data_IF_098124478144
#
_entry.id   IF_098124478144
#
_cell.length_a   1.000
_cell.length_b   1.000
_cell.length_c   1.000
_cell.angle_alpha   90.00
_cell.angle_beta   90.00
_cell.angle_gamma   90.00
#
_symmetry.space_group_name_H-M   'P 1'
#
loop_
_entity.id
_entity.type
_entity.pdbx_description
1 polymer ?
#
# COMPACT_ATOMS: atom_id res chain seq x y z
N UNK A 1 -32.53 14.01 8.68
CA UNK A 1 -31.40 13.36 8.71
C UNK A 1 -31.31 11.60 8.91
N UNK A 2 -30.96 11.37 7.45
CA UNK A 2 -30.94 9.88 7.85
C UNK A 2 -29.10 9.52 8.05
N UNK A 3 -29.02 8.67 9.42
CA UNK A 3 -27.52 8.38 10.01
C UNK A 3 -26.89 7.30 8.68
N UNK A 4 -25.41 7.70 8.07
CA UNK A 4 -24.89 7.11 7.44
C UNK A 4 -24.45 5.40 7.95
N UNK A 5 -25.22 4.60 7.49
CA UNK A 5 -25.40 2.88 7.79
C UNK A 5 -23.85 2.43 7.97
N UNK A 6 -22.82 2.45 9.21
CA UNK A 6 -21.72 1.73 9.10
C UNK A 6 -21.77 0.38 8.55
N UNK A 7 -20.78 0.08 7.72
CA UNK A 7 -20.77 -1.46 7.18
C UNK A 7 -20.65 -2.32 8.32
N UNK A 8 -21.22 -3.75 7.85
CA UNK A 8 -21.40 -4.61 9.30
C UNK A 8 -20.23 -5.53 9.40
N UNK A 9 -19.84 -5.77 10.60
CA UNK A 9 -18.38 -6.52 11.68
C UNK A 9 -18.04 -7.66 10.91
N UNK A 10 -17.75 -7.58 9.36
CA UNK A 10 -16.46 -8.79 8.94
C UNK A 10 -15.86 -8.46 8.93
N UNK A 11 -15.36 -7.61 8.91
CA UNK A 11 -13.60 -6.78 8.74
C UNK A 11 -12.32 -7.16 8.96
N UNK A 12 -12.38 -8.10 10.27
CA UNK A 12 -11.29 -8.54 10.57
C UNK A 12 -10.25 -9.46 10.20
N UNK A 13 -11.42 -10.57 9.62
CA UNK A 13 -10.28 -11.30 8.23
C UNK A 13 -10.53 -10.20 6.99
N UNK A 14 -8.85 -10.01 6.50
CA UNK A 14 -8.86 -9.42 5.00
C UNK A 14 -9.40 -10.60 4.27
N UNK A 15 -10.50 -10.28 4.25
CA UNK A 15 -11.13 -11.39 2.83
C UNK A 15 -11.33 -10.18 1.42
N UNK A 16 -11.05 -10.07 1.00
CA UNK A 16 -10.36 -9.90 -0.72
C UNK A 16 -11.45 -10.85 -1.12
N UNK A 17 -12.47 -10.43 -2.04
CA UNK A 17 -12.88 -10.96 -3.23
C UNK A 17 -11.86 -11.21 -4.17
N UNK A 18 -11.22 -9.91 -4.72
CA UNK A 18 -10.32 -10.11 -5.97
C UNK A 18 -8.95 -9.44 -5.12
N UNK A 19 -8.13 -10.24 -5.51
CA UNK A 19 -6.47 -9.79 -5.88
C UNK A 19 -6.29 -8.26 -6.09
N UNK A 20 -6.89 -8.50 -7.54
CA UNK A 20 -6.38 -7.25 -8.33
C UNK A 20 -7.52 -7.08 -9.20
N UNK A 21 -7.85 -5.44 -8.95
CA UNK A 21 -8.74 -4.71 -9.46
C UNK A 21 -8.19 -4.38 -10.85
N UNK A 22 -8.79 -4.20 -12.06
CA UNK A 22 -7.78 -3.88 -13.44
C UNK A 22 -8.90 -2.53 -13.91
N UNK A 23 -8.47 -1.44 -13.82
CA UNK A 23 -9.09 -0.12 -14.68
C UNK A 23 -8.12 0.12 -16.15
N UNK A 24 -9.17 0.38 -17.49
CA UNK A 24 -8.43 0.86 -18.44
C UNK A 24 -9.65 1.12 -19.49
N UNK A 25 -9.46 1.68 -19.88
CA UNK A 25 -9.83 2.06 -21.45
C UNK A 25 -10.21 1.25 -22.16
N UNK A 26 -11.20 0.47 -22.90
CA UNK A 26 -11.84 -0.67 -23.90
C UNK A 26 -11.10 -0.76 -24.62
N UNK A 27 -11.56 0.85 -25.12
CA UNK A 27 -11.57 0.87 -26.54
C UNK A 27 -9.70 0.45 -27.46
N UNK A 28 -9.06 0.83 -26.14
CA UNK A 28 -7.94 1.12 -26.58
C UNK A 28 -6.56 -0.12 -25.91
N UNK A 29 -7.33 -1.34 -24.94
CA UNK A 29 -6.52 -2.35 -24.29
C UNK A 29 -6.82 -3.11 -24.09
N UNK A 30 -8.35 -3.22 -24.83
CA UNK A 30 -9.03 -4.36 -24.11
C UNK A 30 -8.54 -5.89 -24.64
N UNK A 31 -8.67 -6.21 -26.09
CA UNK A 31 -8.06 -6.85 -26.82
C UNK A 31 -6.71 -7.22 -26.97
N UNK A 32 -5.92 -6.75 -26.49
CA UNK A 32 -4.79 -6.51 -26.63
C UNK A 32 -3.64 -6.99 -25.47
N UNK A 33 -3.53 -5.30 -24.58
CA UNK A 33 -2.53 -5.61 -23.43
C UNK A 33 -3.09 -5.94 -22.31
N UNK A 34 -4.15 -5.14 -21.57
CA UNK A 34 -5.65 -5.84 -20.63
C UNK A 34 -5.49 -7.26 -20.79
N UNK A 35 -6.67 -7.79 -21.77
CA UNK A 35 -6.45 -9.19 -22.31
C UNK A 35 -5.47 -9.98 -21.62
N UNK A 36 -3.85 -9.65 -22.40
CA UNK A 36 -3.18 -10.47 -21.60
C UNK A 36 -2.91 -10.49 -20.39
N UNK A 37 -2.43 -9.25 -19.71
CA UNK A 37 -2.48 -9.01 -18.34
C UNK A 37 -3.03 -10.01 -17.63
N UNK A 38 -4.78 -9.89 -17.73
CA UNK A 38 -5.42 -10.84 -17.17
C UNK A 38 -5.84 -11.96 -17.60
N UNK A 39 -5.29 -12.70 -18.63
CA UNK A 39 -4.96 -14.11 -18.57
C UNK A 39 -3.64 -14.63 -17.68
N UNK A 40 -2.66 -14.04 -18.05
CA UNK A 40 -1.57 -13.97 -17.13
C UNK A 40 -1.89 -14.16 -15.31
N UNK A 41 -2.46 -13.37 -14.94
CA UNK A 41 -2.93 -13.04 -13.84
C UNK A 41 -3.76 -14.10 -13.37
N UNK A 42 -5.19 -13.84 -13.99
CA UNK A 42 -6.04 -15.13 -13.76
C UNK A 42 -5.68 -16.57 -13.77
N UNK A 43 -5.41 -16.61 -15.21
CA UNK A 43 -5.09 -18.25 -15.41
C UNK A 43 -3.91 -18.43 -15.59
N UNK A 44 -2.89 -18.45 -15.79
CA UNK A 44 -1.90 -18.70 -14.92
C UNK A 44 -1.26 -18.64 -13.81
N UNK A 45 -1.22 -17.57 -13.10
CA UNK A 45 -1.05 -17.90 -11.54
C UNK A 45 -2.09 -17.85 -10.64
N UNK A 46 -3.27 -18.11 -10.97
CA UNK A 46 -4.81 -17.97 -10.28
C UNK A 46 -4.90 -16.78 -9.54
N UNK A 47 -4.60 -15.55 -9.81
CA UNK A 47 -4.60 -14.44 -9.60
C UNK A 47 -6.09 -14.29 -9.57
N UNK A 48 -7.11 -14.12 -8.55
CA UNK A 48 -8.20 -13.47 -8.86
C UNK A 48 -8.45 -11.94 -8.89
N UNK A 49 -8.66 -11.77 -10.47
CA UNK A 49 -8.78 -10.62 -10.97
C UNK A 49 -10.18 -10.02 -11.65
N UNK A 50 -10.56 -9.10 -10.96
CA UNK A 50 -11.64 -8.12 -11.61
C UNK A 50 -11.11 -7.16 -12.74
N UNK A 51 -11.96 -6.98 -13.90
CA UNK A 51 -11.73 -6.03 -14.93
C UNK A 51 -12.66 -5.63 -15.06
N UNK A 52 -13.12 -4.51 -15.18
CA UNK A 52 -13.90 -3.48 -15.73
C UNK A 52 -14.55 -3.56 -17.23
N UNK A 53 -15.40 -3.66 -17.16
CA UNK A 53 -16.05 -4.06 -18.95
C UNK A 53 -16.78 -2.75 -19.22
N UNK A 54 -16.23 -1.98 -19.33
CA UNK A 54 -16.53 -0.44 -19.98
C UNK A 54 -17.61 -0.45 -21.02
N UNK A 55 -17.60 -1.67 -21.72
CA UNK A 55 -18.63 -1.91 -22.76
C UNK A 55 -20.11 -2.33 -22.01
N UNK A 56 -20.20 -2.57 -21.14
CA UNK A 56 -21.64 -2.99 -20.18
C UNK A 56 -22.23 -1.72 -19.92
N UNK A 57 -21.44 -0.75 -19.15
CA UNK A 57 -22.02 0.55 -18.47
C UNK A 57 -22.29 1.51 -19.53
N UNK A 58 -23.77 1.78 -19.51
CA UNK A 58 -24.21 2.81 -20.13
C UNK A 58 -24.96 3.72 -18.72
N UNK A 59 -23.95 5.06 -18.90
CA UNK A 59 -24.24 6.31 -18.28
C UNK A 59 -23.40 6.58 -17.03
N UNK A 60 -21.82 6.71 -16.97
CA UNK A 60 -20.91 7.78 -16.64
C UNK A 60 -20.97 7.26 -15.05
N UNK A 61 -21.47 6.91 -14.68
CA UNK A 61 -21.86 6.21 -13.30
C UNK A 61 -21.27 5.16 -12.82
N UNK A 62 -20.43 5.18 -11.42
CA UNK A 62 -20.10 4.24 -10.86
C UNK A 62 -20.93 3.11 -10.37
N UNK A 63 -21.96 1.55 -10.98
CA UNK A 63 -22.11 0.92 -10.46
C UNK A 63 -22.37 0.95 -9.03
N UNK A 64 -23.24 0.72 -8.18
CA UNK A 64 -23.11 -0.42 -6.90
C UNK A 64 -22.15 -1.33 -6.31
N UNK A 65 -22.25 -1.82 -7.70
CA UNK A 65 -21.68 -3.42 -8.14
C UNK A 65 -20.10 -3.31 -8.18
N UNK A 66 -19.63 -2.04 -8.63
CA UNK A 66 -18.27 -2.02 -9.09
C UNK A 66 -17.63 -1.19 -8.40
N UNK A 67 -18.38 -0.44 -7.00
CA UNK A 67 -17.85 -0.21 -5.84
C UNK A 67 -17.74 -1.13 -4.84
N UNK A 68 -18.72 -2.15 -4.82
CA UNK A 68 -18.49 -3.13 -4.10
C UNK A 68 -16.96 -3.94 -4.55
N UNK A 69 -16.97 -4.22 -5.76
CA UNK A 69 -15.77 -5.12 -6.65
C UNK A 69 -14.70 -3.90 -6.05
N UNK A 70 -14.19 -2.94 -6.26
CA UNK A 70 -12.94 -1.53 -6.04
C UNK A 70 -13.13 -2.05 -4.52
N UNK A 71 -14.30 -1.89 -3.39
CA UNK A 71 -13.81 -2.32 -2.30
C UNK A 71 -13.29 -3.51 -1.79
N UNK A 72 -13.50 -4.53 -2.47
CA UNK A 72 -13.51 -5.92 -2.08
C UNK A 72 -12.03 -6.10 -2.68
N UNK A 73 -11.33 -5.56 -3.62
CA UNK A 73 -9.94 -5.82 -4.20
C UNK A 73 -8.35 -5.31 -3.32
N UNK A 74 -7.66 -6.51 -3.07
CA UNK A 74 -6.48 -5.61 -2.71
C UNK A 74 -5.35 -4.87 -3.24
N UNK A 75 -5.47 -5.16 -4.35
CA UNK A 75 -4.73 -4.53 -5.07
C UNK A 75 -5.26 -3.68 -6.17
N UNK A 76 -5.01 -2.36 -6.79
CA UNK A 76 -5.37 -1.52 -7.85
C UNK A 76 -4.19 -0.94 -8.78
N UNK A 77 -4.80 -1.48 -10.32
CA UNK A 77 -3.96 -1.05 -11.68
C UNK A 77 -4.70 -0.47 -12.33
N UNK A 78 -4.11 0.76 -12.44
CA UNK A 78 -4.96 1.61 -13.51
C UNK A 78 -3.62 1.79 -14.70
N UNK A 79 -4.33 1.60 -16.07
CA UNK A 79 -3.87 1.23 -17.23
C UNK A 79 -3.85 2.74 -18.23
N UNK A 80 -3.23 3.22 -17.68
CA UNK A 80 -3.44 4.81 -18.79
C UNK A 80 -3.23 5.12 -20.19
N UNK A 81 -3.94 4.84 -20.72
CA UNK A 81 -3.32 5.00 -22.34
C UNK A 81 -4.30 6.44 -22.87
N UNK A 82 -3.54 6.22 -23.92
CA UNK A 82 -3.76 7.60 -24.86
C UNK A 82 -5.26 8.53 -24.59
N UNK A 83 -6.10 7.22 -25.22
CA UNK A 83 -7.99 8.07 -24.82
C UNK A 83 -8.44 7.74 -23.19
N UNK A 84 -7.62 7.28 -22.33
CA UNK A 84 -8.04 6.90 -20.63
C UNK A 84 -9.05 8.43 -20.53
N UNK A 85 -8.66 9.48 -20.97
CA UNK A 85 -9.23 10.51 -19.76
C UNK A 85 -10.67 10.72 -20.66
N UNK A 86 -10.69 10.31 -21.92
CA UNK A 86 -11.61 10.81 -23.12
C UNK A 86 -12.81 10.16 -22.15
N UNK A 87 -13.19 9.08 -21.83
CA UNK A 87 -14.44 8.30 -20.32
C UNK A 87 -14.32 9.38 -19.06
N UNK A 88 -15.09 9.52 -19.21
CA UNK A 88 -15.74 10.15 -17.93
C UNK A 88 -16.21 8.80 -16.70
N UNK A 89 -16.48 7.72 -17.39
CA UNK A 89 -16.17 6.47 -16.58
C UNK A 89 -14.58 5.77 -16.01
N UNK A 90 -13.99 6.34 -16.93
CA UNK A 90 -12.48 5.83 -16.37
C UNK A 90 -11.80 7.08 -15.46
N UNK A 91 -12.24 7.82 -15.55
CA UNK A 91 -12.17 9.39 -14.49
C UNK A 91 -12.81 9.29 -13.53
N UNK A 92 -13.88 8.87 -13.25
CA UNK A 92 -15.16 8.73 -11.99
C UNK A 92 -14.33 7.47 -11.32
N UNK A 93 -13.91 6.38 -12.38
CA UNK A 93 -13.74 5.12 -11.38
C UNK A 93 -11.97 5.06 -10.75
N UNK A 94 -11.19 6.31 -11.60
CA UNK A 94 -9.65 6.08 -11.20
C UNK A 94 -9.98 6.99 -9.57
N UNK A 95 -10.94 8.35 -9.32
CA UNK A 95 -11.44 8.94 -8.31
C UNK A 95 -11.53 7.98 -7.49
N UNK A 96 -12.49 6.86 -7.61
CA UNK A 96 -12.92 6.42 -6.39
C UNK A 96 -11.67 5.18 -5.79
N UNK A 97 -10.85 4.57 -6.67
CA UNK A 97 -10.00 3.72 -6.82
C UNK A 97 -8.66 4.27 -6.05
N UNK A 98 -8.54 5.99 -6.18
CA UNK A 98 -7.70 6.21 -4.96
C UNK A 98 -7.86 6.47 -4.12
N UNK A 99 -9.34 7.21 -3.71
CA UNK A 99 -10.07 7.51 -2.37
C UNK A 99 -9.83 6.34 -1.56
N UNK A 100 -10.49 5.20 -2.54
CA UNK A 100 -10.50 3.46 -1.58
C UNK A 100 -8.86 2.88 -1.20
N UNK A 101 -8.01 3.54 -1.89
CA UNK A 101 -6.55 2.90 -1.90
C UNK A 101 -5.78 3.75 -0.93
N UNK A 102 -6.34 5.19 -0.35
CA UNK A 102 -5.61 6.39 0.66
C UNK A 102 -6.51 5.52 1.70
N UNK A 103 -7.99 5.91 1.75
CA UNK A 103 -8.81 5.20 3.04
C UNK A 103 -8.19 3.63 3.85
N UNK A 104 -7.67 2.61 2.48
CA UNK A 104 -8.07 1.55 3.32
C UNK A 104 -6.43 0.81 2.74
N UNK A 105 -5.52 1.67 2.85
CA UNK A 105 -4.18 1.28 2.57
C UNK A 105 -3.67 0.37 1.85
N UNK A 106 -4.53 0.33 0.35
CA UNK A 106 -4.34 -0.64 -0.55
C UNK A 106 -3.19 0.01 -1.42
N UNK A 107 -2.35 -0.77 -2.26
CA UNK A 107 -1.46 -0.85 -3.04
C UNK A 107 -2.74 -0.12 -4.68
N UNK A 108 -2.46 1.24 -4.84
CA UNK A 108 -2.40 1.33 -6.08
C UNK A 108 -1.13 1.41 -6.97
N UNK A 109 -1.39 1.24 -8.35
CA UNK A 109 -0.06 1.11 -9.46
C UNK A 109 -0.54 1.32 -11.04
N UNK A 110 -0.50 2.54 -11.10
CA UNK A 110 -0.24 3.22 -12.47
C UNK A 110 0.44 2.35 -13.75
N UNK A 111 -0.28 1.91 -14.92
CA UNK A 111 0.39 1.68 -16.35
C UNK A 111 0.48 2.47 -17.24
N UNK A 112 1.54 3.08 -17.51
CA UNK A 112 1.67 4.06 -18.20
C UNK A 112 1.60 3.27 -19.65
N UNK A 113 0.55 3.02 -20.74
CA UNK A 113 0.44 2.38 -21.89
C UNK A 113 0.48 3.19 -22.78
N UNK A 114 1.44 3.49 -23.51
CA UNK A 114 1.75 4.18 -24.81
C UNK A 114 1.40 5.67 -24.56
N UNK A 115 1.57 6.06 -23.36
CA UNK A 115 1.83 7.35 -22.79
C UNK A 115 2.94 7.51 -22.12
N UNK A 116 3.37 8.84 -22.25
CA UNK A 116 4.42 9.88 -21.24
C UNK A 116 3.51 9.98 -19.83
N UNK A 117 4.16 9.59 -18.96
CA UNK A 117 3.51 9.84 -17.34
C UNK A 117 3.17 11.65 -17.19
N UNK A 118 4.21 12.28 -17.57
CA UNK A 118 4.40 13.88 -18.01
C UNK A 118 3.02 14.34 -18.32
N UNK A 119 2.54 13.38 -19.61
CA UNK A 119 1.24 13.98 -19.96
C UNK A 119 0.21 13.76 -19.24
N UNK A 120 -0.20 12.95 -18.32
CA UNK A 120 -0.74 12.63 -17.91
C UNK A 120 -0.65 13.46 -16.51
N UNK A 121 0.52 13.84 -16.30
CA UNK A 121 0.42 14.63 -15.25
C UNK A 121 0.12 16.09 -15.17
N UNK A 122 0.45 16.68 -16.25
CA UNK A 122 0.33 17.57 -16.77
C UNK A 122 -0.69 18.16 -17.45
N UNK A 123 -1.59 16.89 -18.21
CA UNK A 123 -2.64 17.28 -18.80
C UNK A 123 -2.16 18.09 -20.20
N UNK A 124 -1.74 16.85 -20.94
CA UNK A 124 -0.76 17.68 -22.40
C UNK A 124 -1.28 16.90 -23.12
N UNK A 125 -1.24 17.18 -24.81
CA UNK A 125 -1.23 16.05 -25.61
C UNK A 125 -2.69 15.60 -25.58
N UNK A 126 -3.09 14.21 -25.95
CA UNK A 126 -4.66 13.76 -26.00
C UNK A 126 -5.51 13.88 -24.95
N UNK A 127 -5.05 14.39 -23.65
CA UNK A 127 -5.48 14.47 -22.24
C UNK A 127 -6.45 15.83 -22.11
N UNK A 128 -5.24 16.68 -22.89
CA UNK A 128 -5.82 18.03 -23.18
C UNK A 128 -6.60 18.51 -24.10
N UNK A 129 -6.78 17.59 -24.94
CA UNK A 129 -8.43 17.53 -25.88
C UNK A 129 -9.10 17.01 -25.31
N UNK A 130 -8.86 16.02 -24.44
CA UNK A 130 -10.45 15.04 -23.63
C UNK A 130 -10.78 16.06 -22.69
N UNK A 131 -10.17 17.28 -21.74
CA UNK A 131 -10.30 17.51 -20.99
C UNK A 131 -11.18 18.94 -21.33
N UNK A 132 -10.59 19.81 -22.55
CA UNK A 132 -11.73 20.71 -23.17
C UNK A 132 -12.72 20.32 -23.40
N UNK A 133 -12.89 19.03 -24.08
CA UNK A 133 -14.55 18.81 -24.39
C UNK A 133 -15.25 18.23 -22.76
N UNK A 134 -14.70 17.90 -21.81
CA UNK A 134 -15.15 17.23 -20.61
C UNK A 134 -15.65 19.29 -20.18
N UNK A 135 -14.60 19.92 -20.34
CA UNK A 135 -15.27 21.06 -20.10
C UNK A 135 -15.92 21.94 -20.19
N UNK A 136 -16.36 21.70 -21.84
CA UNK A 136 -17.28 22.38 -22.56
C UNK A 136 -18.95 21.63 -21.99
N UNK A 137 -18.81 20.20 -21.78
CA UNK A 137 -19.49 19.27 -21.77
C UNK A 137 -20.57 19.63 -19.54
N UNK A 138 -19.48 19.69 -19.22
CA UNK A 138 -19.63 19.97 -17.87
C UNK A 138 -19.21 20.94 -16.82
N UNK A 139 -19.29 22.30 -17.65
CA UNK A 139 -18.84 23.70 -17.19
C UNK A 139 -19.25 24.18 -15.86
N UNK A 140 -20.38 23.68 -15.63
CA UNK A 140 -21.17 23.91 -14.35
C UNK A 140 -20.80 23.61 -13.03
N UNK A 141 -20.19 21.55 -13.59
CA UNK A 141 -19.61 20.72 -12.43
C UNK A 141 -18.14 21.29 -12.44
N UNK A 142 -17.75 22.46 -12.35
CA UNK A 142 -16.30 22.64 -12.54
C UNK A 142 -15.37 21.53 -11.32
N UNK A 143 -16.27 21.45 -9.88
CA UNK A 143 -15.64 20.95 -9.30
C UNK A 143 -15.31 19.20 -9.15
N UNK A 144 -16.17 18.65 -10.22
CA UNK A 144 -15.94 17.61 -10.71
C UNK A 144 -14.94 17.32 -12.07
N UNK A 145 -14.79 18.15 -12.54
CA UNK A 145 -13.70 18.32 -13.69
C UNK A 145 -12.06 18.30 -12.74
N UNK A 146 -12.04 19.20 -12.03
CA UNK A 146 -10.82 19.29 -10.83
C UNK A 146 -10.43 18.28 -10.46
N UNK A 147 -11.53 17.41 -9.41
CA UNK A 147 -11.34 16.03 -8.94
C UNK A 147 -10.60 14.61 -10.06
N UNK A 148 -11.35 15.15 -11.67
CA UNK A 148 -10.82 14.23 -12.16
C UNK A 148 -8.87 14.94 -12.82
N UNK A 149 -8.68 15.67 -12.18
CA UNK A 149 -7.23 17.28 -12.75
C UNK A 149 -6.43 16.11 -11.56
N UNK A 150 -7.14 16.30 -10.19
CA UNK A 150 -6.17 15.60 -9.32
C UNK A 150 -6.06 14.30 -9.40
N UNK A 151 -6.98 13.32 -9.57
CA UNK A 151 -6.63 11.84 -9.44
C UNK A 151 -5.63 11.82 -10.72
N UNK A 152 -5.73 11.94 -11.85
CA UNK A 152 -4.50 12.19 -12.52
C UNK A 152 -3.04 12.09 -12.44
N UNK A 153 -3.09 13.87 -12.00
CA UNK A 153 -1.89 13.95 -11.52
C UNK A 153 -1.64 13.39 -10.34
N UNK A 154 -2.39 13.05 -9.00
CA UNK A 154 -1.74 12.16 -7.88
C UNK A 154 -1.28 10.32 -8.65
N UNK A 155 -1.89 10.14 -9.79
CA UNK A 155 -1.94 8.90 -10.49
C UNK A 155 -0.30 9.07 -11.01
N UNK A 156 -0.39 9.74 -11.50
CA UNK A 156 0.99 10.05 -12.59
C UNK A 156 2.28 10.66 -11.65
N UNK A 157 2.05 10.88 -10.71
CA UNK A 157 3.25 10.80 -9.52
C UNK A 157 3.88 9.86 -8.16
N UNK A 158 2.58 8.74 -8.72
CA UNK A 158 2.87 7.02 -7.92
C UNK A 158 3.91 6.62 -8.90
N UNK A 159 4.56 5.79 -8.16
CA UNK A 159 5.24 4.67 -8.86
C UNK A 159 4.92 3.90 -9.58
N UNK A 160 5.51 3.59 -10.77
CA UNK A 160 4.62 2.38 -11.76
C UNK A 160 5.53 2.14 -12.74
N UNK A 161 4.76 1.48 -14.12
CA UNK A 161 5.30 0.83 -14.87
C UNK A 161 5.24 1.61 -16.59
N UNK A 162 5.99 1.78 -17.54
CA UNK A 162 5.97 2.65 -18.69
C UNK A 162 5.85 1.68 -19.65
N UNK A 163 5.03 1.44 -20.35
CA UNK A 163 5.05 0.53 -21.45
C UNK A 163 4.81 1.02 -22.19
N UNK A 164 6.02 1.48 -23.80
CA UNK A 164 6.18 1.50 -24.93
C UNK A 164 6.17 0.71 -26.02
N UNK A 165 4.96 0.94 -27.10
CA UNK A 165 5.48 -0.51 -28.12
C UNK A 165 6.31 -0.31 -28.62
N UNK A 166 7.38 -1.37 -28.97
CA UNK A 166 8.46 -0.98 -30.00
C UNK A 166 9.82 -1.43 -29.57
N UNK A 167 9.60 -0.90 -28.16
CA UNK A 167 10.99 -0.77 -27.33
C UNK A 167 11.14 -2.15 -26.40
N UNK A 168 9.84 -2.59 -26.01
CA UNK A 168 10.17 -3.66 -25.23
C UNK A 168 8.87 -5.35 -25.65
N UNK A 169 9.60 -6.05 -25.36
CA UNK A 169 8.96 -7.11 -25.61
C UNK A 169 7.20 -6.94 -24.83
N UNK A 170 6.48 -7.10 -25.31
CA UNK A 170 4.95 -7.21 -24.29
C UNK A 170 4.47 -7.92 -23.11
N UNK A 171 5.03 -9.33 -23.73
CA UNK A 171 4.63 -10.53 -22.99
C UNK A 171 6.25 -10.65 -21.71
N UNK A 172 7.16 -9.70 -21.95
CA UNK A 172 8.24 -9.88 -21.10
C UNK A 172 7.97 -8.99 -19.92
N UNK A 173 7.71 -7.77 -20.59
CA UNK A 173 6.62 -6.52 -19.55
C UNK A 173 5.78 -7.07 -18.83
N UNK A 174 4.47 -7.57 -19.21
CA UNK A 174 3.45 -7.67 -18.55
C UNK A 174 3.92 -9.30 -17.30
N UNK A 175 4.97 -10.14 -17.76
CA UNK A 175 6.19 -10.91 -16.97
C UNK A 175 6.12 -10.72 -15.64
N UNK A 176 6.99 -9.41 -15.95
CA UNK A 176 7.41 -8.77 -14.70
C UNK A 176 6.83 -8.45 -13.76
N UNK A 177 5.19 -7.33 -13.94
CA UNK A 177 3.80 -6.69 -13.45
C UNK A 177 3.99 -8.15 -12.90
N UNK A 178 3.15 -9.44 -13.34
CA UNK A 178 2.81 -10.47 -12.84
C UNK A 178 3.57 -11.05 -12.08
N UNK A 179 4.86 -11.15 -11.88
CA UNK A 179 5.71 -11.90 -10.91
C UNK A 179 5.79 -10.92 -9.59
N UNK A 180 5.92 -9.11 -9.98
CA UNK A 180 6.18 -8.90 -8.85
C UNK A 180 4.69 -8.07 -7.83
N UNK A 181 3.24 -8.32 -8.92
CA UNK A 181 2.09 -8.73 -8.08
C UNK A 181 2.20 -9.68 -7.38
N UNK A 182 2.41 -11.28 -7.77
CA UNK A 182 2.39 -12.51 -7.13
C UNK A 182 3.40 -12.55 -6.13
N UNK A 183 4.43 -11.71 -5.53
CA UNK A 183 5.04 -11.40 -4.73
C UNK A 183 4.60 -10.75 -3.38
N UNK A 184 3.90 -9.40 -3.95
CA UNK A 184 2.80 -9.16 -3.15
C UNK A 184 1.79 -10.37 -2.58
N UNK A 185 1.14 -10.82 -3.61
CA UNK A 185 0.07 -11.73 -3.14
C UNK A 185 0.00 -12.82 -1.93
N UNK A 186 1.53 -13.34 -2.39
CA UNK A 186 1.41 -13.92 -1.48
C UNK A 186 2.12 -14.25 -0.14
N UNK A 187 2.28 -12.90 0.33
CA UNK A 187 2.41 -12.79 1.47
C UNK A 187 1.18 -12.78 2.24
N UNK A 188 1.24 -13.42 3.31
CA UNK A 188 0.94 -14.51 4.23
C UNK A 188 0.14 -13.21 5.51
N UNK A 189 -0.79 -13.11 5.45
CA UNK A 189 -1.77 -12.03 6.68
C UNK A 189 -1.35 -12.40 7.81
N UNK A 190 -0.40 -11.64 9.00
CA UNK A 190 -0.60 -12.30 10.69
C UNK A 190 -1.88 -12.35 11.02
N UNK A 191 -2.06 -12.96 11.94
CA UNK A 191 -3.07 -13.58 12.60
C UNK A 191 -3.18 -12.46 13.78
N UNK A 192 -4.10 -11.74 13.67
CA UNK A 192 -4.34 -10.29 14.95
C UNK A 192 -5.39 -11.13 16.01
N UNK A 193 -6.53 -11.77 15.52
CA UNK A 193 -7.40 -11.96 16.46
C UNK A 193 -8.76 -12.78 16.38
N UNK A 194 -9.27 -13.30 16.89
CA UNK A 194 -10.57 -14.02 16.60
C UNK A 194 -11.36 -13.13 16.70
N UNK A 195 -11.60 -12.05 17.47
CA UNK A 195 -12.83 -11.08 17.62
C UNK A 195 -12.61 -9.49 18.00
N UNK A 196 -11.47 -9.01 17.23
CA UNK A 196 -10.76 -7.70 16.97
C UNK A 196 -12.45 -6.66 17.60
N UNK A 197 -12.28 -6.35 18.57
CA UNK A 197 -13.59 -5.03 18.73
C UNK A 197 -13.07 -3.84 18.67
N UNK A 198 -13.29 -2.69 17.73
CA UNK A 198 -13.38 -1.26 17.77
C UNK A 198 -11.32 -1.32 17.68
N UNK A 199 -10.97 -2.24 17.05
CA UNK A 199 -9.86 -2.28 16.08
C UNK A 199 -9.62 -1.13 14.83
N UNK A 200 -10.56 -0.84 14.22
CA UNK A 200 -10.49 0.37 13.26
C UNK A 200 -10.33 1.51 13.44
N UNK A 201 -10.98 1.85 14.21
CA UNK A 201 -10.68 3.35 14.44
C UNK A 201 -9.36 3.66 15.55
N UNK A 202 -8.27 2.50 15.99
CA UNK A 202 -7.20 2.59 16.12
C UNK A 202 -6.36 2.50 15.22
N UNK A 203 -6.89 1.35 14.22
CA UNK A 203 -5.69 1.39 12.71
C UNK A 203 -5.82 2.91 12.13
N UNK A 204 -7.25 3.28 12.14
CA UNK A 204 -7.08 4.49 11.13
C UNK A 204 -6.45 5.40 11.94
N UNK A 205 -6.13 5.78 13.19
CA UNK A 205 -5.56 6.65 13.92
C UNK A 205 -4.06 6.66 13.80
N UNK A 206 -3.47 5.32 14.04
CA UNK A 206 -1.86 4.55 13.14
C UNK A 206 -1.64 4.97 11.95
N UNK A 207 -2.68 4.74 11.23
CA UNK A 207 -2.36 4.89 9.98
C UNK A 207 -2.14 6.10 9.36
N UNK A 208 -3.03 7.49 10.05
CA UNK A 208 -2.94 8.98 9.82
C UNK A 208 -1.79 9.12 10.48
N UNK A 209 -0.85 8.97 11.81
CA UNK A 209 -0.07 9.11 12.34
C UNK A 209 1.44 8.91 11.47
N UNK A 210 1.49 7.38 11.00
CA UNK A 210 2.40 6.53 9.77
C UNK A 210 2.34 7.64 8.44
N UNK A 211 1.30 8.76 8.04
CA UNK A 211 1.49 9.51 6.88
C UNK A 211 1.45 8.82 5.47
N UNK A 212 0.16 7.55 5.57
CA UNK A 212 0.47 6.74 4.38
C UNK A 212 0.48 7.59 3.05
N UNK A 213 -0.36 9.10 3.06
CA UNK A 213 -0.14 9.68 1.94
C UNK A 213 1.46 10.37 1.20
N UNK A 214 2.27 10.11 2.03
CA UNK A 214 3.98 10.72 1.52
C UNK A 214 4.69 9.82 1.54
N UNK A 215 5.58 9.44 0.46
CA UNK A 215 6.60 8.74 0.65
C UNK A 215 7.57 9.13 0.52
N UNK A 216 8.16 10.60 0.88
CA UNK A 216 8.85 11.94 1.10
C UNK A 216 9.60 11.43 2.08
N UNK A 217 9.50 10.95 3.61
CA UNK A 217 9.99 10.53 4.39
C UNK A 217 10.07 9.10 4.89
N UNK A 218 11.16 8.96 6.13
CA UNK A 218 10.49 7.86 6.89
C UNK A 218 9.57 8.69 7.95
N UNK A 219 9.00 7.77 8.19
CA UNK A 219 7.90 7.58 9.75
C UNK A 219 8.56 6.99 10.81
N UNK A 220 8.51 6.62 11.69
CA UNK A 220 8.53 6.38 12.92
C UNK A 220 7.81 6.64 13.78
N UNK A 221 6.41 5.48 14.42
CA UNK A 221 5.43 5.69 15.17
C UNK A 221 5.85 4.94 16.17
N UNK A 222 5.74 5.30 17.91
CA UNK A 222 5.41 4.84 19.12
C UNK A 222 4.50 3.98 19.74
N UNK A 223 3.60 2.69 19.29
CA UNK A 223 2.27 2.32 19.99
C UNK A 223 2.58 1.93 21.39
N UNK A 224 1.85 2.98 22.59
CA UNK A 224 2.24 2.37 24.15
C UNK A 224 1.09 2.00 24.41
N UNK A 225 1.23 1.66 25.89
CA UNK A 225 -0.18 1.26 26.85
C UNK A 225 0.19 0.33 27.19
N UNK A 226 -1.07 -0.22 28.69
CA UNK A 226 -0.77 -0.50 29.48
C UNK A 226 -1.15 -2.43 28.79
N UNK A 227 0.11 -3.61 29.63
CA UNK A 227 -0.33 -4.77 29.16
C UNK A 227 -1.56 -5.33 28.96
N UNK A 228 -1.49 -6.05 28.11
CA UNK A 228 -3.08 -6.72 27.13
C UNK A 228 -3.86 -6.27 26.43
N UNK A 229 -3.11 -4.62 26.21
CA UNK A 229 -4.83 -3.57 25.96
C UNK A 229 -5.36 -3.31 24.26
N UNK A 230 -3.85 -4.34 23.80
CA UNK A 230 -4.12 -5.00 22.11
C UNK A 230 -2.84 -3.78 21.38
N UNK A 231 -1.76 -3.49 21.77
CA UNK A 231 -0.93 -2.82 20.84
C UNK A 231 -0.24 -4.06 19.84
N UNK A 232 -0.13 -5.02 20.73
CA UNK A 232 0.54 -6.19 19.31
C UNK A 232 -0.68 -6.36 18.32
N UNK A 233 -1.44 -6.77 18.70
CA UNK A 233 -3.00 -6.81 17.61
C UNK A 233 -3.40 -5.41 17.03
N UNK A 234 -3.13 -3.67 17.57
CA UNK A 234 -3.15 -3.30 16.38
C UNK A 234 -2.19 -2.93 15.28
N UNK A 235 -1.06 -2.96 15.89
CA UNK A 235 0.24 -3.34 15.08
C UNK A 235 0.33 -4.65 14.06
N UNK A 236 -0.12 -5.87 13.99
CA UNK A 236 -0.84 -6.85 13.40
C UNK A 236 -1.72 -6.52 12.12
N UNK A 237 -2.87 -5.48 12.82
CA UNK A 237 -3.74 -5.19 11.83
C UNK A 237 -3.31 -4.25 10.68
N UNK A 238 -2.61 -3.00 11.66
CA UNK A 238 -2.11 -2.30 10.43
C UNK A 238 -1.13 -2.66 9.54
N UNK A 239 -0.34 -4.05 10.43
CA UNK A 239 0.91 -4.83 8.68
C UNK A 239 -0.02 -5.09 8.01
N UNK A 240 -1.02 -5.96 8.44
CA UNK A 240 -2.27 -6.71 6.87
C UNK A 240 -2.67 -5.23 6.51
N UNK A 241 -2.51 -4.36 6.65
CA UNK A 241 -3.48 -3.33 6.07
C UNK A 241 -2.66 -3.11 4.68
N UNK A 242 -1.22 -2.42 5.28
CA UNK A 242 -0.27 -1.81 4.78
C UNK A 242 0.65 -2.38 3.96
N UNK A 243 0.82 -3.96 4.36
CA UNK A 243 2.32 -4.47 4.21
C UNK A 243 2.28 -4.43 2.30
N UNK A 244 1.47 -4.62 1.46
CA UNK A 244 1.56 -4.55 0.23
C UNK A 244 2.40 -3.18 -0.61
N UNK A 245 2.38 -2.21 0.05
CA UNK A 245 2.93 -1.37 -0.36
C UNK A 245 4.50 -0.81 -0.08
N UNK A 246 5.33 -1.52 0.49
CA UNK A 246 6.49 -1.51 1.10
C UNK A 246 6.92 -3.03 0.09
N UNK A 247 8.44 -2.57 -0.32
CA UNK A 247 9.79 -3.31 -0.66
C UNK A 247 9.66 -4.87 0.00
N UNK A 248 10.26 -4.83 1.67
CA UNK A 248 10.50 -5.41 2.40
C UNK A 248 9.26 -5.06 3.53
N UNK A 249 9.40 -6.04 4.38
CA UNK A 249 8.41 -6.16 5.85
C UNK A 249 8.78 -7.25 6.24
N UNK A 250 8.88 -6.65 7.73
CA UNK A 250 9.03 -7.61 8.92
C UNK A 250 8.33 -7.55 9.73
N UNK A 251 8.01 -8.26 11.11
CA UNK A 251 7.32 -7.93 11.82
C UNK A 251 8.51 -8.92 13.44
N UNK A 252 9.10 -8.04 13.86
CA UNK A 252 9.67 -8.56 15.00
C UNK A 252 8.99 -8.85 16.27
N UNK A 253 8.45 -10.04 16.73
CA UNK A 253 7.20 -10.29 17.81
C UNK A 253 8.10 -10.74 19.07
N UNK A 254 7.58 -10.03 19.86
CA UNK A 254 7.92 -10.73 21.33
C UNK A 254 9.86 -10.33 21.42
N UNK A 255 10.03 -8.89 21.19
CA UNK A 255 11.46 -8.73 21.63
C UNK A 255 12.15 -8.93 22.92
N UNK A 256 11.73 -8.75 23.64
CA UNK A 256 12.01 -8.65 25.17
C UNK A 256 11.91 -10.00 25.81
N UNK A 257 11.01 -10.84 25.10
CA UNK A 257 11.54 -12.04 25.37
C UNK A 257 12.26 -12.85 24.71
N UNK A 258 12.50 -12.62 23.54
CA UNK A 258 13.37 -13.30 22.00
C UNK A 258 15.07 -12.82 22.40
N UNK A 259 14.97 -11.59 23.24
CA UNK A 259 16.46 -11.31 23.54
C UNK A 259 16.75 -11.64 24.32
N UNK A 260 16.65 -12.08 25.38
CA UNK A 260 16.78 -12.85 26.54
C UNK A 260 17.60 -14.66 26.17
N UNK A 261 16.17 -14.84 25.01
CA UNK A 261 16.83 -16.68 24.42
C UNK A 261 17.51 -16.64 23.43
N UNK A 262 17.74 -15.46 22.46
CA UNK A 262 18.69 -16.28 21.16
C UNK A 262 19.48 -14.46 20.85
N UNK A 263 19.33 -13.21 22.18
CA UNK A 263 20.09 -12.23 22.03
C UNK A 263 19.60 -11.77 20.37
N UNK A 264 20.18 -10.12 20.48
CA UNK A 264 20.20 -9.28 19.35
C UNK A 264 20.44 -9.41 17.66
N UNK A 265 21.47 -10.55 18.06
CA UNK A 265 22.48 -10.72 16.87
C UNK A 265 21.48 -11.64 16.09
N UNK A 266 20.38 -12.41 16.66
CA UNK A 266 19.69 -13.74 16.16
C UNK A 266 18.44 -12.70 15.23
N UNK A 267 17.96 -11.68 15.87
CA UNK A 267 16.70 -11.04 15.72
C UNK A 267 17.35 -9.77 14.77
N UNK A 268 18.49 -9.57 14.61
CA UNK A 268 19.09 -8.79 13.10
C UNK A 268 19.10 -9.40 12.02
N UNK A 269 19.31 -10.70 12.57
CA UNK A 269 19.83 -11.78 10.91
C UNK A 269 17.85 -11.79 10.50
N UNK A 270 16.97 -12.12 11.40
CA UNK A 270 15.53 -12.35 10.85
C UNK A 270 15.06 -10.98 10.38
N UNK A 271 15.16 -10.33 10.84
CA UNK A 271 14.98 -8.91 10.38
C UNK A 271 15.42 -8.96 8.81
N UNK A 272 16.94 -8.52 8.72
CA UNK A 272 17.72 -9.16 7.42
C UNK A 272 16.95 -9.53 6.80
N UNK A 273 16.92 -11.19 7.05
CA UNK A 273 16.23 -12.46 6.36
C UNK A 273 15.08 -12.21 5.82
N UNK A 274 14.06 -11.58 6.83
CA UNK A 274 12.70 -11.18 6.39
C UNK A 274 12.58 -10.24 4.89
N UNK A 275 12.92 -8.95 4.97
CA UNK A 275 13.32 -7.62 4.53
C UNK A 275 14.31 -7.69 2.97
N UNK A 276 15.05 -8.79 2.98
CA UNK A 276 15.45 -8.95 1.40
C UNK A 276 15.19 -10.27 1.19
N UNK A 277 14.40 -11.05 1.61
CA UNK A 277 14.08 -12.49 1.05
C UNK A 277 15.23 -13.33 1.21
N UNK A 278 16.31 -13.15 1.61
CA UNK A 278 17.43 -13.61 1.48
C UNK A 278 17.57 -15.08 2.87
N UNK A 279 18.02 -16.08 2.48
CA UNK A 279 17.97 -17.27 3.88
C UNK A 279 19.14 -17.01 3.78
N UNK A 280 19.94 -17.45 5.38
CA UNK A 280 20.93 -17.69 5.83
C UNK A 280 21.78 -16.35 5.94
N UNK A 281 21.41 -15.00 6.61
CA UNK A 281 22.57 -14.11 6.69
C UNK A 281 22.77 -14.26 8.20
N UNK A 282 24.14 -14.28 7.83
CA UNK A 282 25.14 -14.51 9.45
C UNK A 282 25.48 -12.51 9.66
N UNK A 283 25.22 -11.93 10.52
CA UNK A 283 25.98 -11.10 10.94
C UNK A 283 26.87 -11.30 12.22
N UNK A 284 27.02 -12.09 12.66
CA UNK A 284 28.04 -12.65 13.83
C UNK A 284 28.31 -11.54 15.04
N UNK A 285 28.13 -10.40 14.79
CA UNK A 285 28.49 -9.37 16.03
C UNK A 285 27.01 -8.17 16.09
N UNK A 286 26.60 -7.55 16.63
CA UNK A 286 25.41 -6.34 17.36
C UNK A 286 25.74 -5.26 16.32
N UNK A 287 27.29 -4.78 16.62
CA UNK A 287 27.50 -3.82 15.98
C UNK A 287 28.29 -4.00 14.06
N UNK A 288 28.53 -5.02 13.95
CA UNK A 288 28.32 -5.51 12.62
C UNK A 288 27.14 -5.67 11.64
N UNK A 289 25.78 -5.88 12.65
CA UNK A 289 24.34 -6.30 12.27
C UNK A 289 23.80 -4.73 12.24
N UNK A 290 24.15 -3.87 12.91
CA UNK A 290 24.02 -2.57 12.88
C UNK A 290 24.74 -1.66 11.46
N UNK A 291 25.89 -1.89 10.97
CA UNK A 291 26.38 -1.27 9.78
C UNK A 291 25.66 -1.90 8.93
N UNK A 292 25.43 -3.54 8.65
CA UNK A 292 24.56 -4.05 8.17
C UNK A 292 23.36 -3.55 7.70
N UNK A 293 22.16 -3.50 8.67
CA UNK A 293 21.34 -3.09 8.65
C UNK A 293 20.84 -1.55 8.37
N UNK A 294 21.97 -0.76 8.22
CA UNK A 294 21.91 0.86 7.42
C UNK A 294 22.24 1.04 6.78
N UNK A 295 22.97 -0.42 5.85
CA UNK A 295 23.78 -0.42 4.68
C UNK A 295 22.60 -0.41 3.71
N UNK A 296 21.81 -1.77 4.04
CA UNK A 296 21.45 -2.37 3.25
C UNK A 296 19.67 -2.08 2.90
N UNK A 297 19.21 -1.50 3.90
CA UNK A 297 17.62 -0.78 4.25
C UNK A 297 17.69 0.49 3.96
N UNK A 298 18.98 1.94 3.33
CA UNK A 298 19.30 3.07 3.61
C UNK A 298 18.44 3.20 2.22
N UNK A 299 18.38 2.63 0.99
CA UNK A 299 17.72 2.78 -0.18
C UNK A 299 16.34 2.25 -0.12
N UNK A 300 15.71 1.45 0.51
CA UNK A 300 14.75 0.43 0.39
C UNK A 300 13.52 0.88 1.36
N UNK A 301 12.22 0.81 0.22
CA UNK A 301 10.73 1.38 1.17
C UNK A 301 10.88 0.22 1.85
N UNK A 302 10.49 0.29 3.19
CA UNK A 302 10.41 -1.08 4.14
C UNK A 302 8.91 -0.77 5.19
N UNK A 303 8.46 -1.80 5.63
CA UNK A 303 7.34 -1.62 6.38
C UNK A 303 7.99 -2.49 7.97
N UNK A 304 9.05 -1.79 9.02
CA UNK A 304 9.29 -3.05 10.14
C UNK A 304 8.37 -2.29 11.40
N UNK A 305 8.10 -3.60 12.04
CA UNK A 305 7.15 -3.69 13.55
C UNK A 305 8.15 -4.23 14.49
N UNK A 306 8.61 -3.68 15.23
CA UNK A 306 9.08 -4.01 16.65
C UNK A 306 8.03 -4.33 17.90
N UNK A 307 7.61 -5.41 18.24
CA UNK A 307 6.49 -5.60 19.36
C UNK A 307 7.21 -5.97 20.43
N UNK A 308 6.91 -5.52 21.64
CA UNK A 308 6.90 -5.59 22.95
C UNK A 308 8.54 -5.18 23.11
N UNK A 309 9.10 -4.47 22.76
CA UNK A 309 10.30 -3.45 23.23
C UNK A 309 10.48 -2.78 24.40
N UNK A 310 11.34 -3.22 25.39
CA UNK A 310 11.49 -2.89 26.81
C UNK A 310 12.80 -1.93 27.16
N UNK A 311 14.01 -2.25 26.13
CA UNK A 311 15.09 -1.55 25.92
C UNK A 311 15.80 -0.78 25.23
N UNK A 312 16.48 0.60 25.32
CA UNK A 312 16.85 1.10 24.60
C UNK A 312 17.64 0.56 23.92
N UNK A 313 18.67 -0.29 24.04
CA UNK A 313 19.43 -1.02 23.43
C UNK A 313 19.04 -1.70 22.06
N UNK A 314 17.58 -2.02 22.26
CA UNK A 314 16.94 -2.95 21.43
C UNK A 314 16.65 -2.04 20.27
N UNK A 315 16.18 -0.96 20.23
CA UNK A 315 16.19 -0.16 19.19
C UNK A 315 17.37 0.51 18.51
N UNK A 316 18.51 0.95 19.29
CA UNK A 316 19.80 1.31 19.15
C UNK A 316 19.99 0.62 17.41
N UNK A 317 20.40 -1.30 18.05
CA UNK A 317 20.34 -2.03 17.52
C UNK A 317 19.44 -2.78 15.88
N UNK A 318 18.19 -1.84 15.91
CA UNK A 318 17.13 -2.55 15.13
C UNK A 318 16.64 -1.41 14.23
N UNK A 319 16.99 -0.47 14.84
CA UNK A 319 16.24 0.88 14.36
C UNK A 319 16.96 2.16 13.94
N UNK A 320 17.69 2.39 15.12
CA UNK A 320 19.17 3.00 15.05
C UNK A 320 17.92 4.93 14.66
N UNK A 321 18.24 5.09 13.88
CA UNK A 321 17.55 6.45 13.01
C UNK A 321 16.81 6.82 11.64
N UNK A 322 16.65 8.26 11.11
CA UNK A 322 15.53 8.05 9.97
C UNK A 322 16.40 7.88 9.15
N UNK A 323 18.21 8.24 8.89
CA UNK A 323 18.49 7.93 7.85
C UNK A 323 19.30 6.11 7.17
N UNK A 324 18.66 5.24 7.83
CA UNK A 324 18.58 4.18 8.03
C UNK A 324 18.22 3.20 7.18
N UNK A 325 17.01 3.73 6.43
CA UNK A 325 15.81 3.44 5.85
C UNK A 325 15.79 4.42 4.66
N UNK A 326 15.36 3.94 3.58
CA UNK A 326 15.18 4.48 2.31
C UNK A 326 13.45 5.53 2.76
N UNK A 327 13.48 6.53 1.34
CA UNK A 327 11.97 7.46 1.44
C UNK A 327 10.80 6.48 1.57
N UNK A 328 10.22 6.64 2.12
CA UNK A 328 8.43 6.81 2.32
C UNK A 328 8.00 4.82 3.45
N UNK A 329 9.34 4.82 4.21
CA UNK A 329 9.95 3.89 5.31
C UNK A 329 8.98 4.15 5.88
N UNK A 330 8.24 2.61 6.27
CA UNK A 330 7.15 3.40 7.86
C UNK A 330 7.56 2.12 8.95
N UNK A 331 8.48 2.58 10.47
CA UNK A 331 8.32 1.98 11.40
C UNK A 331 7.29 1.56 12.57
N UNK A 332 7.06 1.15 13.30
CA UNK A 332 6.14 1.04 13.82
C UNK A 332 6.50 0.12 15.34
N UNK A 333 6.83 0.61 16.65
CA UNK A 333 7.40 0.26 17.85
C UNK A 333 5.97 0.21 18.92
N UNK A 334 6.10 -1.59 19.38
CA UNK A 334 4.85 -1.22 20.46
C UNK A 334 5.86 -1.58 21.83
N UNK A 335 5.61 -0.71 22.82
CA UNK A 335 6.26 -0.86 23.97
C UNK A 335 5.08 -0.35 25.33
N UNK A 336 5.54 -0.69 26.68
CA UNK A 336 4.81 -0.09 27.84
C UNK A 336 5.30 0.54 28.01
N UNK A 337 6.25 1.48 27.85
CA UNK A 337 6.96 2.82 28.62
C UNK A 337 7.17 3.47 27.35
N UNK A 338 6.37 4.50 27.64
CA UNK A 338 6.37 5.83 26.83
C UNK A 338 7.72 7.07 26.98
N UNK A 339 8.34 6.66 28.20
CA UNK A 339 9.93 7.06 28.26
C UNK A 339 11.03 6.40 27.30
N UNK A 340 10.53 5.39 27.49
CA UNK A 340 11.53 4.89 26.16
C UNK A 340 11.65 5.45 24.60
N UNK A 341 10.17 5.36 24.37
CA UNK A 341 10.22 6.03 23.09
C UNK A 341 10.78 7.53 22.80
N UNK A 342 10.36 8.40 24.18
CA UNK A 342 10.89 9.54 23.99
C UNK A 342 12.49 9.83 24.33
N UNK A 343 13.10 8.33 24.94
CA UNK A 343 14.34 8.96 25.54
C UNK A 343 15.32 8.41 23.67
N UNK A 344 14.43 7.75 22.99
CA UNK A 344 14.72 7.74 21.54
C UNK A 344 14.42 8.30 20.62
N UNK A 345 13.98 9.68 20.91
CA UNK A 345 13.61 10.44 19.98
C UNK A 345 12.27 10.42 19.18
N UNK A 346 11.40 9.41 19.50
CA UNK A 346 10.31 9.17 18.56
C UNK A 346 9.31 10.15 19.12
N UNK A 347 8.44 10.92 18.15
CA UNK A 347 8.44 11.90 18.65
C UNK A 347 6.44 11.61 18.25
N UNK A 348 6.39 11.02 17.05
CA UNK A 348 4.85 10.28 17.02
C UNK A 348 4.29 9.16 18.07
N UNK A 349 3.75 9.56 18.57
CA UNK A 349 3.18 8.28 19.50
C UNK A 349 1.45 8.19 19.79
N UNK A 350 1.42 6.97 19.85
CA UNK A 350 -0.14 6.53 19.92
C UNK A 350 -0.25 5.87 21.35
N UNK A 351 -0.94 6.09 21.58
CA UNK A 351 -1.87 5.20 23.31
C UNK A 351 -3.09 4.96 23.11
N UNK A 352 -2.89 3.68 23.48
CA UNK A 352 -4.11 2.63 23.28
C UNK A 352 -4.70 2.49 24.44
N UNK A 353 -5.84 3.38 24.44
CA UNK A 353 -7.04 3.22 25.83
C UNK A 353 -7.81 2.37 25.48
N UNK A 354 -8.73 2.16 26.33
CA UNK A 354 -9.18 1.10 26.63
C UNK A 354 -10.57 1.14 26.07
N UNK A 355 -11.36 0.32 25.55
CA UNK A 355 -12.63 0.43 24.97
C UNK A 355 -13.44 0.59 25.61
N UNK A 356 -14.42 1.82 24.98
CA UNK A 356 -15.46 1.72 26.40
C UNK A 356 -16.68 0.89 25.54
#
# INVERSE_FOLDING_TARGET
>A
MEQPTLPSLSSFTCHWTYDVFLSFRGIDTRNNFTGKLYNYLQHQRGIQTFIDDEEIQKGGQITPTLLQAIKESRIFIAILSPNYASSTFCLNELVTILECSKLQGRLFLPIFYDVNPSHVRNITGTYAEAFAKHEARFGDEKEKVQKWRDALHQAANMSGWHFKPGFESKSKFIGKIVEEISIKINRVPLHVANNPVGLESRMLEVTSLLGLESDERVNIVGIYGIGGIGKSTTARAVHNLIADQFEGVCFLADIREREIHHGLVQLQETLLSEILGEKYIKVGDVNKGISIIKRSLKRKKVLLILDDVDKEKQLQALVGGHDWFGSGSKIIITTRDKHLLATHGIVKVYEVKQLE
#
